data_IF_333813759767
#
_entry.id   IF_333813759767
#
_cell.length_a   1.000
_cell.length_b   1.000
_cell.length_c   1.000
_cell.angle_alpha   90.00
_cell.angle_beta   90.00
_cell.angle_gamma   90.00
#
_symmetry.space_group_name_H-M   'P 1'
#
loop_
_entity.id
_entity.type
_entity.pdbx_description
1 polymer ?
#
# COMPACT_ATOMS: atom_id res chain seq x y z
N UNK A 1 -15.00 -10.69 9.63
CA UNK A 1 -14.20 -10.67 8.55
C UNK A 1 -13.45 -9.71 7.68
N UNK A 2 -12.60 -9.58 7.12
CA UNK A 2 -11.63 -8.72 6.47
C UNK A 2 -11.72 -8.75 4.91
N UNK A 3 -11.47 -8.18 4.21
CA UNK A 3 -11.14 -8.44 2.70
C UNK A 3 -10.42 -7.37 2.34
N UNK A 4 -8.96 -7.55 1.88
CA UNK A 4 -7.94 -6.83 1.51
C UNK A 4 -7.40 -7.32 0.22
N UNK A 5 -7.48 -6.15 -0.92
CA UNK A 5 -7.19 -6.55 -2.16
C UNK A 5 -5.49 -6.54 -2.49
N UNK A 6 -4.91 -7.26 -2.88
CA UNK A 6 -3.39 -7.58 -3.35
C UNK A 6 -3.14 -7.24 -4.58
N UNK A 7 -3.02 -6.02 -4.44
CA UNK A 7 -2.64 -5.17 -5.59
C UNK A 7 -1.75 -3.64 -5.77
N UNK A 8 -1.27 -2.91 -6.52
CA UNK A 8 -0.79 -1.55 -6.30
C UNK A 8 -1.44 -1.10 -7.48
N UNK A 9 -2.26 -2.08 -8.51
CA UNK A 9 -3.00 -1.55 -9.81
C UNK A 9 -4.29 -0.16 -9.04
N UNK A 10 -3.97 0.82 -9.17
CA UNK A 10 -4.84 2.15 -8.42
C UNK A 10 -6.60 1.64 -9.45
N UNK A 11 -6.24 1.34 -10.32
CA UNK A 11 -7.93 0.89 -11.10
C UNK A 11 -8.61 -0.23 -10.74
N UNK A 12 -7.59 -1.19 -10.12
CA UNK A 12 -8.40 -2.08 -9.66
C UNK A 12 -8.83 -2.08 -7.98
N UNK A 13 -8.18 -1.07 -7.47
CA UNK A 13 -8.23 -0.58 -6.39
C UNK A 13 -9.67 -0.18 -5.93
N UNK A 14 -9.81 1.23 -6.70
CA UNK A 14 -10.69 2.13 -6.97
C UNK A 14 -12.28 1.05 -7.58
N UNK A 15 -11.94 0.16 -8.26
CA UNK A 15 -13.08 -0.73 -8.68
C UNK A 15 -13.59 -1.64 -7.68
N UNK A 16 -13.01 -2.11 -7.09
CA UNK A 16 -13.13 -3.07 -5.58
C UNK A 16 -13.43 -2.27 -4.37
N UNK A 17 -12.93 -1.25 -4.60
CA UNK A 17 -13.83 -0.35 -3.30
C UNK A 17 -15.28 0.52 -3.87
N UNK A 18 -15.19 0.61 -4.81
CA UNK A 18 -16.57 0.76 -5.11
C UNK A 18 -17.78 0.17 -5.32
N UNK A 19 -17.28 -1.17 -5.20
CA UNK A 19 -18.56 -2.63 -4.75
C UNK A 19 -18.15 -2.63 -3.34
N UNK A 20 -17.90 -1.48 -2.18
CA UNK A 20 -17.82 -1.34 -1.23
C UNK A 20 -16.99 -3.14 -0.10
N UNK A 21 -16.54 -4.00 -1.12
CA UNK A 21 -15.84 -5.14 -0.30
C UNK A 21 -14.53 -5.44 0.39
N UNK A 22 -13.76 -3.84 -0.10
CA UNK A 22 -12.56 -3.92 0.79
C UNK A 22 -12.58 -3.05 1.54
N UNK A 23 -11.81 -3.74 2.60
CA UNK A 23 -11.52 -3.02 4.14
C UNK A 23 -9.82 -2.16 3.89
N UNK A 24 -9.13 -2.72 2.87
CA UNK A 24 -7.41 -2.54 3.16
C UNK A 24 -6.69 -3.10 1.74
N UNK A 25 -5.58 -2.69 1.72
CA UNK A 25 -4.76 -2.95 0.71
C UNK A 25 -3.34 -3.62 0.73
N UNK A 26 -3.11 -4.74 0.27
CA UNK A 26 -1.75 -4.99 0.48
C UNK A 26 -0.90 -4.75 -0.75
N UNK A 27 0.36 -4.47 -0.55
CA UNK A 27 1.47 -3.81 -1.57
C UNK A 27 3.05 -4.68 -1.27
N UNK A 28 3.43 -4.80 -1.83
CA UNK A 28 4.75 -5.15 -1.94
C UNK A 28 5.80 -4.74 -3.04
N UNK A 29 7.26 -4.49 -2.54
CA UNK A 29 8.26 -4.40 -3.64
C UNK A 29 7.75 -4.13 -5.58
N UNK A 30 7.41 -5.44 -5.48
CA UNK A 30 7.43 -6.16 -6.78
C UNK A 30 5.73 -5.30 -7.52
N UNK A 31 4.86 -5.23 -6.77
CA UNK A 31 3.42 -4.98 -7.50
C UNK A 31 3.75 -3.81 -7.73
N UNK A 32 4.31 -3.02 -7.06
CA UNK A 32 4.54 -1.32 -7.24
C UNK A 32 5.49 -1.34 -8.31
N UNK A 33 6.65 -2.13 -8.47
CA UNK A 33 7.59 -1.94 -9.66
C UNK A 33 6.59 -2.26 -11.10
N UNK A 34 5.62 -3.08 -10.93
CA UNK A 34 5.05 -3.57 -11.89
C UNK A 34 4.04 -2.28 -12.72
N UNK A 35 3.77 -0.92 -11.86
CA UNK A 35 3.00 -0.24 -12.22
C UNK A 35 3.77 0.88 -13.20
N UNK A 36 5.66 0.97 -13.17
CA UNK A 36 6.21 1.83 -13.53
C UNK A 36 5.66 3.43 -12.95
N UNK A 37 5.52 3.22 -11.80
CA UNK A 37 5.39 4.71 -11.54
C UNK A 37 6.18 4.73 -9.64
N UNK A 38 6.30 6.37 -9.18
CA UNK A 38 6.83 6.19 -7.92
C UNK A 38 6.11 5.53 -6.81
N UNK A 39 6.71 5.09 -5.78
CA UNK A 39 6.49 4.08 -5.11
C UNK A 39 5.28 5.15 -3.96
N UNK A 40 5.88 6.46 -3.35
CA UNK A 40 5.27 7.15 -2.36
C UNK A 40 3.96 7.77 -3.24
N UNK A 41 4.23 7.70 -4.38
CA UNK A 41 2.81 8.36 -5.41
C UNK A 41 1.51 7.58 -5.17
N UNK A 42 2.11 6.13 -5.42
CA UNK A 42 1.37 5.27 -5.59
C UNK A 42 0.76 4.75 -4.22
N UNK A 43 1.16 4.72 -3.13
CA UNK A 43 0.42 4.40 -1.79
C UNK A 43 -0.32 5.84 -1.27
N UNK A 44 0.13 6.89 -1.60
CA UNK A 44 -0.78 8.05 -1.12
C UNK A 44 -1.96 8.09 -2.11
N UNK A 45 -1.80 7.59 -3.34
CA UNK A 45 -2.92 7.76 -4.39
C UNK A 45 -4.25 6.41 -3.66
N UNK A 46 -3.53 5.29 -3.00
CA UNK A 46 -4.00 4.15 -2.81
C UNK A 46 -4.59 4.72 -1.29
N UNK A 47 -4.17 5.30 -0.39
CA UNK A 47 -5.05 5.61 0.66
C UNK A 47 -5.72 6.92 0.83
N UNK A 48 -5.89 7.50 -0.78
CA UNK A 48 -6.93 8.60 -0.57
C UNK A 48 -8.46 7.50 -1.23
N UNK A 49 -8.38 6.40 -2.05
CA UNK A 49 -9.07 5.40 -2.40
C UNK A 49 -9.70 4.41 -1.20
N UNK A 50 -9.19 4.31 -0.34
CA UNK A 50 -9.40 3.21 0.84
C UNK A 50 -8.95 4.13 2.45
N UNK A 51 -10.04 3.80 2.77
CA UNK A 51 -10.05 4.50 4.66
C UNK A 51 -9.72 3.46 5.28
N UNK A 52 -8.92 2.02 5.23
CA UNK A 52 -8.48 1.29 5.63
C UNK A 52 -7.08 0.90 5.29
N UNK A 53 -6.62 -0.16 6.20
CA UNK A 53 -5.48 -0.45 6.59
C UNK A 53 -4.46 -0.57 4.88
N UNK A 54 -3.43 -0.31 4.51
CA UNK A 54 -2.45 -0.43 3.56
C UNK A 54 -0.73 -0.93 4.12
N UNK A 55 -1.05 -1.96 4.02
CA UNK A 55 0.42 -2.54 3.67
C UNK A 55 1.88 -2.26 2.75
N UNK A 56 2.70 -1.60 3.05
CA UNK A 56 3.39 -1.40 2.73
C UNK A 56 5.17 -2.19 2.92
N UNK A 57 5.72 -2.49 2.19
CA UNK A 57 6.86 -3.55 2.59
C UNK A 57 7.86 -2.86 2.55
N UNK A 58 9.01 -2.53 3.45
CA UNK A 58 10.11 -2.60 4.15
C UNK A 58 11.13 -3.27 2.31
N UNK A 59 12.45 -3.12 2.28
CA UNK A 59 13.23 -3.69 1.39
C UNK A 59 13.89 -4.51 2.12
N UNK A 60 14.84 -3.60 2.70
CA UNK A 60 16.49 -4.31 3.86
C UNK A 60 15.67 -5.33 4.38
N UNK A 61 16.93 -6.43 4.24
CA UNK A 61 16.72 -7.79 5.27
C UNK A 61 17.66 -7.74 6.74
N UNK A 62 18.06 -6.24 6.95
CA UNK A 62 18.64 -5.70 8.28
C UNK A 62 17.92 -5.21 8.83
N UNK A 63 18.15 -5.52 10.25
CA UNK A 63 16.78 -5.25 11.40
C UNK A 63 16.38 -3.92 11.49
N UNK A 64 18.03 -2.98 11.71
CA UNK A 64 18.11 -1.69 11.99
C UNK A 64 17.61 -0.55 10.51
N UNK A 65 18.25 -1.29 9.52
CA UNK A 65 17.55 -0.68 8.56
C UNK A 65 16.11 -0.68 8.01
N UNK A 66 15.39 -1.65 8.04
CA UNK A 66 14.24 -2.23 7.94
C UNK A 66 13.37 -1.35 9.03
N UNK A 67 13.71 -0.95 10.08
CA UNK A 67 12.80 -0.23 11.36
C UNK A 67 12.87 1.16 10.59
N UNK A 68 14.10 1.63 10.08
CA UNK A 68 14.08 3.10 9.74
C UNK A 68 13.33 3.08 8.46
N UNK A 69 13.03 2.02 7.38
CA UNK A 69 12.24 1.77 6.38
C UNK A 69 10.61 2.09 6.68
N UNK A 70 10.66 1.31 7.50
CA UNK A 70 9.12 1.37 8.29
C UNK A 70 8.62 2.79 8.79
N UNK A 71 9.42 3.12 9.29
CA UNK A 71 9.35 4.65 10.19
C UNK A 71 9.19 5.61 9.38
N UNK A 72 9.53 5.36 7.61
CA UNK A 72 9.80 6.34 6.72
C UNK A 72 8.65 5.91 6.16
N UNK A 73 7.94 4.76 5.77
CA UNK A 73 6.89 4.30 5.14
C UNK A 73 5.41 4.87 6.64
N UNK A 74 5.36 4.62 7.62
CA UNK A 74 4.13 5.63 8.36
C UNK A 74 3.95 6.76 8.51
N UNK A 75 5.47 7.80 8.04
CA UNK A 75 5.12 9.37 7.62
C UNK A 75 4.15 8.94 6.72
N UNK A 76 4.26 8.60 5.99
CA UNK A 76 3.17 8.58 4.37
C UNK A 76 1.75 9.13 4.73
N UNK A 77 1.36 8.44 5.44
CA UNK A 77 -0.35 8.49 5.77
C UNK A 77 -0.73 7.63 7.12
N UNK A 78 -1.28 8.18 7.83
CA UNK A 78 -2.11 7.29 9.32
C UNK A 78 -2.56 6.37 8.94
N UNK A 79 -2.53 5.51 7.70
CA UNK A 79 -3.25 4.39 7.46
C UNK A 79 -2.10 2.97 6.92
N UNK A 80 -1.13 3.44 7.00
CA UNK A 80 0.20 2.59 6.25
C UNK A 80 1.09 2.29 7.14
#
# INVERSE_FOLDING_TARGET
MKFFIDTANVKEIREAASLGVVDGVTTNPSLIAKEGRDFKQVIEEICSIVDGPISAEAVSLEADKMVAEGEGLAKIHKNV
#
